data_IF_825906429818
#
_entry.id   IF_825906429818
#
_cell.length_a   1.000
_cell.length_b   1.000
_cell.length_c   1.000
_cell.angle_alpha   90.00
_cell.angle_beta   90.00
_cell.angle_gamma   90.00
#
_symmetry.space_group_name_H-M   'P 1'
#
loop_
_entity.id
_entity.type
_entity.pdbx_description
1 polymer ?
#
# COMPACT_ATOMS: atom_id res chain seq x y z
N UNK A 1 -16.04 -12.09 15.08
CA UNK A 1 -15.44 -10.64 14.75
C UNK A 1 -14.72 -10.99 13.79
N UNK A 2 -12.96 -10.52 13.64
CA UNK A 2 -11.67 -10.79 13.44
C UNK A 2 -11.20 -11.78 12.89
N UNK A 3 -11.36 -12.81 13.95
CA UNK A 3 -11.24 -13.87 13.37
C UNK A 3 -11.70 -14.46 12.60
N UNK A 4 -12.69 -14.50 12.13
CA UNK A 4 -14.01 -15.12 10.90
C UNK A 4 -13.55 -14.67 9.72
N UNK A 5 -12.63 -12.98 9.89
CA UNK A 5 -12.35 -12.81 8.49
C UNK A 5 -10.76 -13.50 7.88
N UNK A 6 -10.37 -13.68 6.61
CA UNK A 6 -9.36 -14.11 6.19
C UNK A 6 -9.15 -15.52 6.47
N UNK A 7 -10.35 -16.07 6.28
CA UNK A 7 -10.16 -18.10 6.31
C UNK A 7 -10.10 -18.21 4.72
N UNK A 8 -10.14 -17.35 3.82
CA UNK A 8 -9.63 -17.63 2.33
C UNK A 8 -8.85 -16.55 1.86
N UNK A 9 -7.54 -16.89 1.52
CA UNK A 9 -6.85 -15.84 0.74
C UNK A 9 -7.44 -15.33 -0.89
N UNK A 10 -7.40 -13.81 -0.70
CA UNK A 10 -7.65 -13.46 -1.92
C UNK A 10 -6.72 -12.41 -2.60
N UNK A 11 -6.20 -12.33 -3.48
CA UNK A 11 -5.22 -11.57 -4.33
C UNK A 11 -5.95 -10.31 -5.14
N UNK A 12 -5.53 -9.12 -4.42
CA UNK A 12 -6.21 -8.04 -4.99
C UNK A 12 -5.51 -7.57 -5.84
N UNK A 13 -6.11 -7.26 -7.42
CA UNK A 13 -4.76 -6.61 -8.81
C UNK A 13 -6.09 -5.06 -8.63
N UNK A 14 -4.98 -4.09 -9.10
CA UNK A 14 -5.71 -2.92 -9.84
C UNK A 14 -6.61 -3.37 -10.90
N UNK A 15 -7.41 -2.07 -11.27
CA UNK A 15 -8.16 -2.81 -12.29
C UNK A 15 -7.50 -2.18 -13.81
N UNK A 16 -7.98 -2.19 -14.39
CA UNK A 16 -7.21 -1.79 -15.64
C UNK A 16 -7.49 -0.22 -16.09
N UNK A 17 -8.68 0.17 -15.57
CA UNK A 17 -8.82 1.50 -16.11
C UNK A 17 -8.09 2.18 -14.89
N UNK A 18 -7.64 2.16 -13.52
CA UNK A 18 -7.13 2.68 -12.78
C UNK A 18 -5.70 2.52 -13.24
N UNK A 19 -5.10 1.42 -13.50
CA UNK A 19 -3.88 1.38 -13.96
C UNK A 19 -3.71 2.57 -15.09
N UNK A 20 -4.23 2.62 -15.95
CA UNK A 20 -3.97 3.32 -17.19
C UNK A 20 -4.30 4.83 -17.09
N UNK A 21 -5.37 4.91 -16.17
CA UNK A 21 -5.36 6.66 -15.24
C UNK A 21 -4.18 7.15 -14.37
N UNK A 22 -2.93 6.16 -13.34
CA UNK A 22 -2.31 5.99 -12.52
C UNK A 22 -1.06 6.52 -13.52
N UNK A 23 -1.22 5.56 -14.87
CA UNK A 23 0.43 5.76 -15.81
C UNK A 23 0.29 6.53 -16.64
N UNK A 24 -0.88 7.20 -17.30
CA UNK A 24 -1.57 8.09 -18.09
C UNK A 24 -0.98 9.47 -17.69
N UNK A 25 -2.18 9.84 -16.15
CA UNK A 25 -2.17 10.77 -15.95
C UNK A 25 -1.51 11.43 -14.58
N UNK A 26 -0.82 10.72 -13.80
CA UNK A 26 0.20 10.64 -12.56
C UNK A 26 1.42 10.40 -12.64
N UNK A 27 2.06 8.81 -13.26
CA UNK A 27 3.19 8.36 -13.37
C UNK A 27 4.05 9.40 -14.34
N UNK A 28 3.57 9.22 -15.53
CA UNK A 28 4.17 9.30 -16.86
C UNK A 28 4.78 10.90 -16.96
N UNK A 29 3.55 12.08 -16.67
CA UNK A 29 3.85 13.58 -16.55
C UNK A 29 4.85 13.70 -15.32
N UNK A 30 4.79 12.85 -13.96
CA UNK A 30 5.73 13.38 -12.85
C UNK A 30 7.10 12.73 -13.68
N UNK A 31 7.18 11.87 -14.14
CA UNK A 31 8.33 11.08 -15.11
C UNK A 31 8.89 12.22 -16.01
N UNK A 32 8.36 12.90 -16.50
CA UNK A 32 8.60 13.42 -17.85
C UNK A 32 8.79 15.20 -16.95
N UNK A 33 9.35 15.43 -15.90
CA UNK A 33 9.60 16.62 -15.36
C UNK A 33 10.53 15.51 -14.12
N UNK A 34 11.46 14.71 -14.15
CA UNK A 34 12.25 14.36 -13.53
C UNK A 34 12.01 13.89 -11.91
N UNK A 35 11.12 13.73 -12.14
CA UNK A 35 10.67 13.12 -10.63
C UNK A 35 10.36 11.66 -10.38
N UNK A 36 10.74 11.70 -9.56
CA UNK A 36 10.85 9.83 -8.76
C UNK A 36 9.09 9.36 -8.59
N UNK A 37 8.63 8.47 -8.67
CA UNK A 37 7.53 7.60 -8.23
C UNK A 37 7.43 6.58 -7.37
N UNK A 38 7.30 6.71 -6.66
CA UNK A 38 6.93 5.18 -5.54
C UNK A 38 5.69 5.35 -5.36
N UNK A 39 4.83 4.15 -5.58
CA UNK A 39 3.90 4.04 -5.22
C UNK A 39 4.14 2.59 -3.93
N UNK A 40 2.84 3.12 -2.75
CA UNK A 40 3.07 2.51 -1.62
C UNK A 40 1.65 1.19 -1.67
N UNK A 41 1.85 0.57 -1.47
CA UNK A 41 0.77 -0.82 -1.06
C UNK A 41 0.38 -0.67 0.37
N UNK A 42 -0.64 -0.06 0.62
CA UNK A 42 -0.89 0.34 1.85
C UNK A 42 -1.24 -0.71 2.91
N UNK A 43 -0.93 -1.20 4.41
CA UNK A 43 -1.10 -2.10 5.27
C UNK A 43 -2.74 -2.56 5.14
N UNK A 44 -3.08 -4.04 5.18
CA UNK A 44 -3.82 -4.60 5.44
C UNK A 44 -4.40 -4.72 6.51
N UNK A 45 -5.08 -4.08 7.19
CA UNK A 45 -5.86 -4.59 8.54
C UNK A 45 -5.79 -5.98 8.95
N UNK A 46 -5.49 -6.35 10.22
CA UNK A 46 -5.85 -7.92 10.91
C UNK A 46 -6.85 -8.21 10.93
N UNK A 47 -7.76 -9.19 10.38
CA UNK A 47 -8.69 -10.24 10.57
C UNK A 47 -9.23 -10.26 9.15
N UNK A 48 -8.59 -9.75 7.64
CA UNK A 48 -8.73 -9.42 6.51
C UNK A 48 -7.13 -10.46 5.90
N UNK A 49 -8.01 -11.51 4.51
CA UNK A 49 -6.71 -11.92 3.92
C UNK A 49 -6.88 -11.11 2.60
N UNK A 50 -7.01 -10.09 2.56
CA UNK A 50 -7.03 -9.60 1.31
C UNK A 50 -4.98 -9.19 0.98
N UNK A 51 -4.60 -9.65 0.21
CA UNK A 51 -3.44 -9.27 -0.46
C UNK A 51 -3.37 -8.71 -1.72
N UNK A 52 -2.67 -8.10 -2.08
CA UNK A 52 -2.47 -7.92 -3.41
C UNK A 52 -1.24 -8.56 -3.97
N UNK A 53 -1.73 -8.67 -4.81
CA UNK A 53 -0.85 -9.43 -6.37
C UNK A 53 0.12 -8.46 -6.89
N UNK A 54 1.40 -8.83 -6.45
CA UNK A 54 2.75 -7.49 -6.17
C UNK A 54 2.51 -8.08 -8.00
N UNK A 55 3.33 -9.38 -7.96
CA UNK A 55 3.55 -8.82 -9.69
C UNK A 55 2.87 -8.52 -10.30
N UNK A 56 1.70 -8.82 -10.49
CA UNK A 56 1.17 -8.65 -11.80
C UNK A 56 0.74 -6.82 -11.80
N UNK A 57 0.75 -6.33 -10.68
CA UNK A 57 0.68 -4.64 -10.39
C UNK A 57 2.16 -4.18 -10.85
N UNK A 58 3.14 -4.57 -10.44
CA UNK A 58 4.76 -4.25 -10.89
C UNK A 58 4.92 -4.91 -12.82
N UNK A 59 4.34 -5.99 -13.32
CA UNK A 59 4.06 -5.71 -14.33
C UNK A 59 3.09 -4.95 -15.30
N UNK A 60 2.11 -4.40 -14.59
CA UNK A 60 1.30 -2.99 -15.44
C UNK A 60 1.77 -1.94 -14.90
N UNK A 61 2.53 -1.03 -14.16
CA UNK A 61 2.80 0.01 -13.90
C UNK A 61 4.00 -0.02 -14.27
N UNK A 62 4.22 1.26 -15.19
CA UNK A 62 6.30 0.70 -15.37
C UNK A 62 6.46 2.55 -15.44
N UNK A 63 7.90 2.55 -14.71
CA UNK A 63 8.34 3.49 -14.40
C UNK A 63 8.57 4.50 -12.99
N UNK A 64 7.41 3.54 -11.96
CA UNK A 64 7.22 3.74 -10.67
C UNK A 64 7.98 2.80 -9.87
N UNK A 65 8.40 2.98 -8.61
CA UNK A 65 8.53 1.78 -7.97
C UNK A 65 7.56 1.53 -7.15
N UNK A 66 7.47 0.36 -6.81
CA UNK A 66 6.41 -0.56 -5.99
C UNK A 66 6.87 -1.12 -4.70
N UNK A 67 6.09 -0.21 -3.48
CA UNK A 67 6.68 -0.73 -2.21
C UNK A 67 5.20 -1.36 -1.56
N UNK A 68 5.43 -2.64 -1.21
CA UNK A 68 4.57 -2.98 -0.59
C UNK A 68 4.58 -2.92 1.06
N UNK A 69 3.50 -2.74 1.76
CA UNK A 69 3.88 -2.57 2.80
C UNK A 69 2.80 -3.40 3.48
N UNK A 70 2.23 -3.99 2.87
CA UNK A 70 1.25 -5.00 3.27
C UNK A 70 1.03 -6.10 4.68
N UNK A 71 2.96 -6.29 4.33
CA UNK A 71 3.13 -6.78 6.21
C UNK A 71 3.53 -5.90 7.21
N UNK A 72 3.16 -4.91 7.61
CA UNK A 72 3.05 -4.09 8.52
C UNK A 72 1.85 -3.96 9.32
N UNK A 73 1.95 -4.11 10.45
CA UNK A 73 0.46 -4.87 11.54
C UNK A 73 0.39 -3.63 12.67
N UNK A 74 -0.67 -3.55 12.97
CA UNK A 74 -0.97 -2.47 13.84
C UNK A 74 -1.44 -3.24 14.95
N UNK A 75 -1.45 -3.41 16.08
CA UNK A 75 -1.96 -3.89 17.18
C UNK A 75 -3.49 -3.26 17.66
N UNK A 76 -4.02 -3.81 18.55
CA UNK A 76 -5.63 -3.76 18.04
C UNK A 76 -5.84 -2.32 18.71
N UNK A 77 -4.86 -2.01 20.11
CA UNK A 77 -4.68 -1.09 20.56
C UNK A 77 -4.78 0.61 19.61
N UNK A 78 -4.59 0.62 18.19
CA UNK A 78 -3.64 1.18 17.54
C UNK A 78 -5.20 1.63 16.17
N UNK A 79 -5.85 1.14 16.76
CA UNK A 79 -7.27 0.65 15.36
C UNK A 79 -8.44 1.41 16.13
N UNK A 80 -9.01 2.47 15.27
CA UNK A 80 -10.31 2.96 15.78
C UNK A 80 -11.63 2.04 15.25
N UNK A 81 -11.18 1.26 14.10
CA UNK A 81 -12.57 0.54 14.06
C UNK A 81 -11.57 -1.06 12.80
N UNK A 82 -12.33 -1.52 12.24
CA UNK A 82 -11.76 -2.60 11.60
C UNK A 82 -11.09 -2.30 10.48
N UNK A 83 -11.14 -0.81 9.52
CA UNK A 83 -10.78 -0.31 7.95
C UNK A 83 -9.74 0.97 8.67
N UNK A 84 -9.79 1.41 10.21
CA UNK A 84 -9.17 3.20 10.01
C UNK A 84 -8.51 2.54 11.39
N UNK A 85 -7.23 3.21 11.03
CA UNK A 85 -5.99 3.43 12.35
C UNK A 85 -6.61 5.21 12.84
N UNK A 86 -5.90 4.95 14.56
CA UNK A 86 -6.50 5.92 15.42
C UNK A 86 -5.27 6.50 15.51
N UNK A 87 -4.79 7.64 16.09
CA UNK A 87 -4.10 8.31 16.38
C UNK A 87 -2.64 7.82 16.80
N UNK A 88 -2.74 6.74 17.49
CA UNK A 88 -1.53 5.82 17.65
C UNK A 88 -0.87 5.23 16.72
N UNK A 89 -1.86 4.45 15.61
CA UNK A 89 -1.84 3.90 14.38
C UNK A 89 -1.15 4.89 13.82
N UNK A 90 -1.46 5.70 13.19
CA UNK A 90 -1.28 7.13 12.90
C UNK A 90 0.58 7.28 13.14
N UNK A 91 0.78 8.03 14.33
CA UNK A 91 2.13 7.80 14.78
C UNK A 91 2.97 7.01 14.36
N UNK A 92 2.47 5.67 14.41
CA UNK A 92 3.59 4.30 14.26
C UNK A 92 3.75 3.83 12.86
N UNK A 93 2.73 4.33 12.06
CA UNK A 93 2.66 4.20 10.32
C UNK A 93 3.92 5.45 9.76
N UNK A 94 3.42 6.34 10.40
CA UNK A 94 4.20 7.58 10.12
C UNK A 94 5.92 7.71 10.15
N UNK A 95 6.30 7.49 11.45
CA UNK A 95 7.37 6.96 12.08
C UNK A 95 8.08 5.70 10.96
N UNK A 96 7.45 4.78 10.59
CA UNK A 96 7.78 3.82 9.82
C UNK A 96 8.15 4.15 8.23
N UNK A 97 7.17 5.06 7.94
CA UNK A 97 7.70 5.53 6.71
C UNK A 97 9.13 6.93 6.70
N UNK A 98 9.00 7.75 7.54
CA UNK A 98 10.30 8.05 7.94
C UNK A 98 11.24 7.25 8.39
N UNK A 99 11.39 6.14 8.99
CA UNK A 99 12.13 5.06 8.64
C UNK A 99 13.09 4.70 7.88
N UNK A 100 11.71 4.46 6.56
CA UNK A 100 12.29 3.91 5.41
C UNK A 100 12.56 5.12 4.17
N UNK A 101 12.60 6.30 4.67
CA UNK A 101 12.93 7.21 4.14
C UNK A 101 14.31 7.82 4.62
N UNK A 102 14.54 7.46 5.40
CA UNK A 102 16.28 7.97 5.75
C UNK A 102 16.98 6.41 5.45
N UNK A 103 16.47 5.57 5.49
CA UNK A 103 17.08 4.62 5.10
C UNK A 103 17.55 4.38 3.46
N UNK A 104 16.79 5.07 2.33
CA UNK A 104 16.64 5.33 1.06
C UNK A 104 15.64 4.26 0.78
N UNK A 105 14.82 3.63 1.59
CA UNK A 105 13.95 2.62 0.98
C UNK A 105 12.26 2.55 0.61
N UNK A 106 12.05 4.36 0.46
CA UNK A 106 10.99 4.53 -0.50
C UNK A 106 11.77 5.35 -1.78
#
# INVERSE_FOLDING_TARGET
>A
PRENFGKNLELKTLNQNTIKYLQNFIIDPLLRNDIEVTILLEPIFDGTNLHYDINSIKEAIKGAKILDLTSFKFNDDELADWEHINNLGRKKYSNYLIELYKNDDL
#
